data_IF_639347449752
#
_entry.id   IF_639347449752
#
_cell.length_a   1.000
_cell.length_b   1.000
_cell.length_c   1.000
_cell.angle_alpha   90.00
_cell.angle_beta   90.00
_cell.angle_gamma   90.00
#
_symmetry.space_group_name_H-M   'P 1'
#
loop_
_entity.id
_entity.type
_entity.pdbx_description
1 polymer ?
#
# COMPACT_ATOMS: atom_id res chain seq x y z
N UNK A 1 17.69 6.08 11.45
CA UNK A 1 17.56 4.44 11.46
C UNK A 1 17.06 4.02 10.06
N UNK A 2 17.95 3.39 8.80
CA UNK A 2 17.96 3.05 7.83
C UNK A 2 16.72 1.81 7.88
N UNK A 3 15.31 2.14 6.99
CA UNK A 3 14.77 0.75 7.49
C UNK A 3 15.80 -0.42 6.65
N UNK A 4 15.81 -1.54 6.46
CA UNK A 4 16.61 -2.17 5.76
C UNK A 4 15.98 -2.98 4.95
N UNK A 5 16.67 -3.36 3.69
CA UNK A 5 16.47 -3.81 2.37
C UNK A 5 14.68 -5.07 2.88
N UNK A 6 15.03 -6.07 3.25
CA UNK A 6 14.10 -6.91 4.06
C UNK A 6 12.55 -6.01 4.64
N UNK A 7 13.03 -4.79 5.34
CA UNK A 7 11.96 -4.55 5.98
C UNK A 7 10.70 -3.42 5.15
N UNK A 8 11.83 -3.23 3.87
CA UNK A 8 11.14 -2.98 3.10
C UNK A 8 10.29 -3.45 1.98
N UNK A 9 10.57 -5.10 1.86
CA UNK A 9 10.06 -5.52 0.93
C UNK A 9 9.43 -6.32 1.76
N UNK A 10 8.98 -6.22 2.94
CA UNK A 10 7.83 -6.61 3.74
C UNK A 10 6.92 -5.57 3.81
N UNK A 11 7.32 -4.51 3.86
CA UNK A 11 6.29 -3.52 4.13
C UNK A 11 5.47 -3.52 2.33
N UNK A 12 6.56 -3.22 1.41
CA UNK A 12 5.48 -3.50 0.14
C UNK A 12 4.49 -4.82 0.13
N UNK A 13 4.73 -5.87 0.60
CA UNK A 13 4.14 -7.15 0.87
C UNK A 13 2.80 -6.89 1.52
N UNK A 14 2.72 -6.06 2.82
CA UNK A 14 2.08 -5.02 3.71
C UNK A 14 0.76 -4.85 3.30
N UNK A 15 1.09 -3.41 2.41
CA UNK A 15 0.77 -2.40 1.45
C UNK A 15 -0.26 -3.32 0.40
N UNK A 16 0.32 -4.11 -0.55
CA UNK A 16 -0.47 -4.86 -0.94
C UNK A 16 -1.17 -5.43 -0.83
N UNK A 17 -0.98 -6.37 0.25
CA UNK A 17 -2.38 -7.23 1.02
C UNK A 17 -3.25 -5.96 1.24
N UNK A 18 -3.11 -4.92 2.48
CA UNK A 18 -4.23 -4.17 2.82
C UNK A 18 -5.06 -3.80 1.43
N UNK A 19 -3.96 -3.50 0.36
CA UNK A 19 -4.61 -2.72 -0.59
C UNK A 19 -5.75 -3.99 -1.64
N UNK A 20 -5.27 -5.19 -1.43
CA UNK A 20 -6.51 -5.79 -2.28
C UNK A 20 -7.18 -6.37 -1.14
N UNK A 21 -7.57 -6.42 -0.11
CA UNK A 21 -8.56 -6.60 1.16
C UNK A 21 -9.77 -4.80 1.12
N UNK A 22 -8.61 -4.21 0.61
CA UNK A 22 -9.67 -2.57 1.02
C UNK A 22 -10.50 -2.85 -0.80
N UNK A 23 -9.55 -2.84 -1.48
CA UNK A 23 -10.49 -2.81 -2.90
C UNK A 23 -11.69 -3.77 -2.94
N UNK A 24 -11.48 -4.79 -2.82
CA UNK A 24 -12.54 -6.15 -2.76
C UNK A 24 -13.55 -6.04 -1.61
N UNK A 25 -13.31 -5.63 -0.73
CA UNK A 25 -14.03 -4.93 0.62
C UNK A 25 -15.15 -3.70 0.02
N UNK A 26 -14.58 -2.44 -0.45
CA UNK A 26 -15.18 -1.10 -1.05
C UNK A 26 -14.94 -0.74 -2.28
N UNK A 27 -14.95 -1.54 -2.82
CA UNK A 27 -14.37 -0.90 -4.52
C UNK A 27 -13.09 0.08 -4.48
N UNK A 28 -12.55 0.13 -5.63
CA UNK A 28 -11.40 0.84 -6.23
C UNK A 28 -12.12 2.46 -5.37
N UNK A 29 -12.72 3.18 -6.24
CA UNK A 29 -12.85 4.18 -6.27
C UNK A 29 -12.93 4.86 -4.91
N UNK A 30 -14.06 4.20 -3.55
CA UNK A 30 -14.20 4.67 -2.35
C UNK A 30 -12.79 4.18 -1.06
N UNK A 31 -11.84 3.66 -2.14
CA UNK A 31 -10.27 3.52 -0.97
C UNK A 31 -9.31 4.79 -1.57
N UNK A 32 -9.27 4.94 -0.27
CA UNK A 32 -7.78 5.95 -0.56
C UNK A 32 -6.42 5.61 -0.22
N UNK A 33 -5.52 6.08 -1.03
CA UNK A 33 -4.08 5.74 -0.84
C UNK A 33 -3.54 5.53 0.83
N UNK A 34 -4.18 6.84 1.57
CA UNK A 34 -3.91 6.84 2.81
C UNK A 34 -4.72 5.97 3.79
N UNK A 35 -5.97 5.29 3.62
CA UNK A 35 -6.46 4.16 4.38
C UNK A 35 -5.55 3.02 3.67
N UNK A 36 -4.75 2.51 2.58
CA UNK A 36 -4.20 1.58 2.78
C UNK A 36 -2.95 1.70 3.19
N UNK A 37 -2.00 2.86 3.48
CA UNK A 37 -0.95 2.99 4.44
C UNK A 37 -1.56 2.80 5.81
N UNK A 38 -2.32 3.21 5.83
CA UNK A 38 -3.08 3.24 7.24
C UNK A 38 -3.12 1.69 8.00
N UNK A 39 -3.85 1.10 7.27
CA UNK A 39 -4.31 -0.18 7.21
C UNK A 39 -3.27 -1.14 7.46
N UNK A 40 -2.12 -0.75 6.54
CA UNK A 40 -0.54 -1.52 5.97
C UNK A 40 0.43 -0.91 7.53
N UNK A 41 -0.32 -0.55 8.46
CA UNK A 41 0.81 0.32 9.73
C UNK A 41 1.63 1.39 9.23
N UNK A 42 1.68 2.07 7.96
CA UNK A 42 2.81 3.04 7.26
C UNK A 42 1.76 4.17 7.71
N UNK A 43 2.55 4.97 7.12
CA UNK A 43 2.69 6.69 7.18
C UNK A 43 2.17 6.84 5.53
N UNK A 44 1.24 7.81 5.31
CA UNK A 44 0.86 8.34 3.77
C UNK A 44 2.20 8.40 3.01
N UNK A 45 3.08 9.43 3.31
CA UNK A 45 4.06 10.02 3.04
C UNK A 45 4.94 8.82 2.59
N UNK A 46 4.75 7.47 3.18
CA UNK A 46 5.90 6.42 2.69
C UNK A 46 5.07 6.08 1.34
N UNK A 47 4.23 6.01 0.79
CA UNK A 47 3.38 5.67 0.06
C UNK A 47 3.91 6.12 -1.64
N UNK A 48 4.53 7.01 -1.53
CA UNK A 48 5.26 7.01 -2.85
C UNK A 48 7.00 6.74 -2.65
N UNK A 49 7.46 6.08 -1.72
CA UNK A 49 8.93 5.23 -1.83
C UNK A 49 8.33 3.79 -2.06
N UNK A 50 7.21 3.27 -2.44
CA UNK A 50 6.78 1.99 -2.84
C UNK A 50 5.99 2.34 -3.86
N UNK A 51 5.24 2.80 -4.24
CA UNK A 51 4.46 2.64 -5.27
C UNK A 51 4.08 4.39 -6.19
N UNK A 52 4.01 4.43 -7.41
CA UNK A 52 3.98 5.81 -7.97
C UNK A 52 2.81 6.36 -8.12
N UNK A 53 1.24 6.12 -7.82
CA UNK A 53 0.04 5.89 -7.86
C UNK A 53 -0.69 5.01 -7.43
N UNK A 54 -1.86 5.56 -6.81
CA UNK A 54 -3.11 4.41 -6.82
C UNK A 54 -3.37 3.72 -7.83
N UNK A 55 -3.61 3.42 -8.80
CA UNK A 55 -3.42 2.92 -10.15
C UNK A 55 -2.11 1.64 -9.97
N UNK A 56 -1.22 2.25 -10.25
CA UNK A 56 0.15 1.25 -9.88
C UNK A 56 -0.10 0.74 -8.54
N UNK A 57 -0.45 1.12 -7.45
CA UNK A 57 -0.66 0.01 -6.34
C UNK A 57 -1.86 -1.04 -6.39
N UNK A 58 -2.64 -0.45 -7.38
CA UNK A 58 -4.09 -1.29 -7.60
C UNK A 58 -3.64 -2.79 -8.70
N UNK A 59 -2.81 -1.96 -10.11
CA UNK A 59 -2.55 -2.91 -10.96
C UNK A 59 -1.04 -4.22 -10.43
N UNK A 60 -0.64 -3.93 -9.15
CA UNK A 60 0.37 -4.84 -8.70
C UNK A 60 -0.54 -5.81 -7.64
N UNK A 61 -1.87 -5.10 -6.78
CA UNK A 61 -2.52 -6.16 -6.07
C UNK A 61 -3.34 -6.92 -6.72
N UNK A 62 -3.29 -6.80 -7.97
CA UNK A 62 -4.36 -8.22 -8.36
C UNK A 62 -4.14 -9.44 -8.52
#
# INVERSE_FOLDING_TARGET
MKVSREQVAQNRVNILEAASRLFRAKGYEAVTVAEVMKAAGLTHGGFYGYFASKDDLVAQSL
#
